data_IF_351460872541
#
_entry.id   IF_351460872541
#
_cell.length_a   1.000
_cell.length_b   1.000
_cell.length_c   1.000
_cell.angle_alpha   90.00
_cell.angle_beta   90.00
_cell.angle_gamma   90.00
#
_symmetry.space_group_name_H-M   'P 1'
#
loop_
_entity.id
_entity.type
_entity.pdbx_description
1 polymer ?
#
# COMPACT_ATOMS: atom_id res chain seq x y z
N UNK A 1 -2.44 20.18 -31.48
CA UNK A 1 -3.04 21.33 -30.96
C UNK A 1 -3.19 20.87 -29.68
N UNK A 2 -2.88 19.50 -29.33
CA UNK A 2 -3.09 19.14 -27.69
C UNK A 2 -2.28 20.42 -26.64
N UNK A 3 -1.04 20.07 -27.26
CA UNK A 3 0.53 20.84 -26.37
C UNK A 3 0.15 22.51 -25.81
N UNK A 4 -0.88 23.08 -26.49
CA UNK A 4 -0.69 24.90 -26.14
C UNK A 4 -1.54 24.75 -24.97
N UNK A 5 -2.83 23.79 -24.88
CA UNK A 5 -3.79 24.47 -23.84
C UNK A 5 -2.99 23.68 -22.26
N UNK A 6 -1.76 23.05 -22.34
CA UNK A 6 -1.36 22.53 -21.06
C UNK A 6 -0.06 22.93 -21.12
N UNK A 7 0.19 24.76 -21.36
CA UNK A 7 1.55 25.13 -21.30
C UNK A 7 1.61 26.14 -20.01
N UNK A 8 0.21 26.71 -19.85
CA UNK A 8 -0.05 27.57 -18.30
C UNK A 8 -0.32 26.41 -17.34
N UNK A 9 -0.42 25.41 -17.88
CA UNK A 9 -0.56 24.59 -16.46
C UNK A 9 0.21 24.00 -16.27
N UNK A 10 1.62 23.86 -16.75
CA UNK A 10 3.07 22.81 -16.87
C UNK A 10 3.97 23.98 -15.75
N UNK A 11 3.96 25.48 -15.89
CA UNK A 11 4.20 26.67 -14.93
C UNK A 11 3.39 26.55 -13.36
N UNK A 12 2.31 26.65 -13.46
CA UNK A 12 1.16 26.56 -11.85
C UNK A 12 1.63 25.14 -11.23
N UNK A 13 1.59 24.08 -12.11
CA UNK A 13 2.14 22.74 -11.54
C UNK A 13 4.09 23.20 -10.91
N UNK A 14 4.76 22.82 -11.37
CA UNK A 14 6.19 23.34 -11.08
C UNK A 14 6.27 24.34 -9.84
N UNK A 15 5.46 25.43 -9.78
CA UNK A 15 5.11 26.40 -8.74
C UNK A 15 4.37 26.16 -7.29
N UNK A 16 3.66 24.87 -7.25
CA UNK A 16 2.63 23.89 -6.67
C UNK A 16 4.12 23.17 -6.08
N UNK A 17 4.94 22.32 -6.77
CA UNK A 17 5.62 21.46 -6.80
C UNK A 17 6.51 22.22 -6.00
N UNK A 18 7.68 23.15 -6.37
CA UNK A 18 8.50 23.67 -5.69
C UNK A 18 7.76 24.43 -4.61
N UNK A 19 7.07 24.56 -4.13
CA UNK A 19 6.39 25.01 -2.63
C UNK A 19 6.07 24.00 -1.83
N UNK A 20 5.44 22.79 -2.07
CA UNK A 20 5.50 22.07 -1.67
C UNK A 20 6.32 20.45 -1.57
N UNK A 21 7.38 21.06 -1.72
CA UNK A 21 8.49 20.06 -1.94
C UNK A 21 8.94 19.39 -0.31
N UNK A 22 8.74 19.83 0.38
CA UNK A 22 8.55 19.60 2.11
C UNK A 22 7.40 18.67 2.18
N UNK A 23 6.33 18.81 1.91
CA UNK A 23 5.50 18.38 2.90
C UNK A 23 5.24 16.95 1.51
N UNK A 24 5.76 16.95 0.43
CA UNK A 24 5.40 15.83 -0.42
C UNK A 24 6.52 14.32 0.11
N UNK A 25 7.51 14.87 0.03
CA UNK A 25 8.41 13.96 0.83
C UNK A 25 7.96 13.27 2.16
N UNK A 26 7.97 14.37 2.94
CA UNK A 26 7.15 14.02 4.46
C UNK A 26 5.89 12.70 4.15
N UNK A 27 4.92 13.36 3.07
CA UNK A 27 4.20 12.91 3.24
C UNK A 27 4.26 10.97 2.98
N UNK A 28 4.86 10.66 1.89
CA UNK A 28 5.80 9.97 0.98
C UNK A 28 6.48 9.38 2.38
N UNK A 29 7.32 9.36 3.25
CA UNK A 29 8.46 8.78 4.00
C UNK A 29 7.31 8.16 5.20
N UNK A 30 6.42 9.27 5.43
CA UNK A 30 5.34 8.93 6.28
C UNK A 30 4.31 7.28 5.80
N UNK A 31 3.77 7.83 4.97
CA UNK A 31 3.25 6.71 4.09
C UNK A 31 3.77 5.56 4.10
N UNK A 32 5.04 4.81 3.71
CA UNK A 32 6.38 4.32 3.87
C UNK A 32 6.81 3.32 5.16
N UNK A 33 7.08 4.58 6.01
CA UNK A 33 6.96 4.22 7.43
C UNK A 33 5.94 3.32 8.33
N UNK A 34 4.93 4.23 7.95
CA UNK A 34 3.75 3.32 8.32
C UNK A 34 3.09 1.74 7.67
N UNK A 35 3.70 2.23 6.41
CA UNK A 35 2.90 0.72 6.25
C UNK A 35 4.15 -0.33 6.33
N UNK A 36 5.48 -0.22 6.95
CA UNK A 36 6.45 -1.09 7.49
C UNK A 36 6.36 -1.34 8.76
N UNK A 37 5.99 -0.42 9.55
CA UNK A 37 5.56 -0.72 10.89
C UNK A 37 4.27 -1.70 10.65
N UNK A 38 3.47 -1.87 10.29
CA UNK A 38 2.67 -2.28 9.77
C UNK A 38 2.73 -3.78 9.68
N UNK A 39 3.81 -3.81 8.62
CA UNK A 39 4.01 -4.64 8.35
C UNK A 39 4.93 -6.06 9.35
N UNK A 40 5.77 -4.81 9.83
CA UNK A 40 6.40 -5.53 10.62
C UNK A 40 5.56 -5.96 12.13
N UNK A 41 4.17 -5.84 12.32
CA UNK A 41 3.77 -6.03 13.75
C UNK A 41 3.34 -7.50 13.14
N UNK A 42 3.30 -7.80 11.75
CA UNK A 42 2.49 -8.84 11.33
C UNK A 42 3.75 -9.88 11.66
N UNK A 43 4.91 -9.60 11.20
CA UNK A 43 6.52 -10.57 11.56
C UNK A 43 6.29 -11.10 12.55
N UNK A 44 5.72 -11.19 13.92
CA UNK A 44 5.57 -12.05 14.74
C UNK A 44 4.60 -12.78 14.92
N UNK A 45 3.36 -12.59 14.26
CA UNK A 45 1.74 -13.20 14.17
C UNK A 45 2.49 -15.27 14.32
N UNK A 46 3.37 -15.32 13.20
CA UNK A 46 3.30 -16.67 12.45
C UNK A 46 4.73 -16.82 12.09
N UNK A 47 5.35 -17.24 13.48
CA UNK A 47 6.75 -17.08 12.86
C UNK A 47 7.32 -18.70 12.47
N UNK A 48 6.71 -19.49 12.55
CA UNK A 48 6.97 -20.91 12.28
C UNK A 48 6.09 -21.10 11.00
N UNK A 49 6.46 -22.35 10.03
CA UNK A 49 6.07 -22.38 9.07
C UNK A 49 4.99 -23.53 9.18
N UNK A 50 4.71 -24.24 10.29
CA UNK A 50 3.77 -25.11 11.10
C UNK A 50 2.70 -24.06 11.55
N UNK A 51 2.61 -22.70 12.00
CA UNK A 51 1.70 -22.10 12.18
C UNK A 51 0.91 -21.85 11.11
N UNK A 52 1.61 -21.08 10.20
CA UNK A 52 1.04 -20.79 9.07
C UNK A 52 0.31 -22.16 8.58
N UNK A 53 0.89 -23.12 8.41
CA UNK A 53 0.32 -24.14 8.01
C UNK A 53 -1.18 -24.73 8.45
N UNK A 54 -1.42 -24.62 9.71
CA UNK A 54 -2.20 -24.78 10.77
C UNK A 54 -3.00 -23.97 10.27
N UNK A 55 -3.36 -22.53 10.14
CA UNK A 55 -4.15 -21.35 9.91
C UNK A 55 -4.64 -21.77 8.41
N UNK A 56 -3.65 -21.72 7.64
CA UNK A 56 -4.52 -22.75 5.70
C UNK A 56 -5.36 -22.78 6.05
N UNK A 57 -5.13 -24.38 6.83
CA UNK A 57 -5.82 -25.38 7.11
C UNK A 57 -7.48 -24.97 7.56
N UNK A 58 -7.38 -24.06 8.72
CA UNK A 58 -9.17 -23.37 9.43
C UNK A 58 -9.21 -22.78 8.44
N UNK A 59 -8.86 -21.93 7.08
CA UNK A 59 -9.14 -21.30 5.88
C UNK A 59 -10.11 -21.86 4.68
N UNK A 60 -9.93 -23.12 5.05
CA UNK A 60 -10.23 -24.23 4.08
C UNK A 60 -11.34 -24.75 4.05
N UNK A 61 -12.51 -23.89 3.93
CA UNK A 61 -13.57 -23.85 4.24
C UNK A 61 -14.72 -22.99 2.99
N UNK A 62 -15.69 -23.55 2.49
CA UNK A 62 -16.83 -22.95 1.52
C UNK A 62 -17.35 -21.70 1.86
N UNK A 63 -17.10 -21.37 3.91
CA UNK A 63 -17.23 -20.02 4.27
C UNK A 63 -16.54 -19.04 3.86
N UNK A 64 -15.30 -19.55 4.32
CA UNK A 64 -14.18 -18.63 3.75
C UNK A 64 -14.00 -18.01 2.80
N UNK A 65 -14.10 -18.74 1.61
CA UNK A 65 -14.15 -18.65 0.07
C UNK A 65 -15.48 -17.84 -0.35
N UNK A 66 -16.47 -18.05 0.26
CA UNK A 66 -17.61 -16.99 0.03
C UNK A 66 -17.35 -15.42 0.65
N UNK A 67 -16.33 -15.55 1.90
CA UNK A 67 -16.32 -13.92 2.62
C UNK A 67 -14.70 -13.55 2.02
N UNK A 68 -14.36 -14.06 1.70
CA UNK A 68 -12.69 -13.48 1.04
C UNK A 68 -12.05 -13.89 -0.25
N UNK A 69 -13.02 -14.87 -1.01
CA UNK A 69 -12.90 -15.15 -2.33
C UNK A 69 -11.45 -16.87 -2.16
N UNK A 70 -10.88 -17.13 -3.23
CA UNK A 70 -9.99 -17.82 -3.46
C UNK A 70 -9.02 -17.82 -2.73
N UNK A 71 -8.87 -18.39 -1.69
CA UNK A 71 -6.73 -17.91 -1.61
C UNK A 71 -6.31 -18.97 -2.37
N UNK A 72 -4.94 -18.50 -3.16
CA UNK A 72 -4.45 -18.39 -3.93
C UNK A 72 -3.11 -18.71 -3.57
N UNK A 73 -2.93 -18.51 -2.16
CA UNK A 73 -1.73 -18.31 -1.73
C UNK A 73 -1.63 -19.96 -0.31
#
# INVERSE_FOLDING_TARGET
>A
MMKAAFHHMSDFVRFIVKRDRIRIPIWLLAITVFTVLTASSFSGLYQTEEERQAIAETMRNPAMTAMVGPGYG
#
